data_IF_687195922062
#
_entry.id   IF_687195922062
#
_cell.length_a   1.000
_cell.length_b   1.000
_cell.length_c   1.000
_cell.angle_alpha   90.00
_cell.angle_beta   90.00
_cell.angle_gamma   90.00
#
_symmetry.space_group_name_H-M   'P 1'
#
loop_
_entity.id
_entity.type
_entity.pdbx_description
1 polymer ?
#
# COMPACT_ATOMS: atom_id res chain seq x y z
N UNK A 1 19.42 -5.96 14.35
CA UNK A 1 19.22 -5.25 13.17
C UNK A 1 20.39 -5.21 12.41
N UNK A 2 21.42 -4.90 11.95
CA UNK A 2 22.63 -5.37 11.34
C UNK A 2 22.98 -6.76 10.69
N UNK A 3 22.77 -7.72 12.28
CA UNK A 3 23.02 -9.18 12.02
C UNK A 3 22.21 -9.80 11.01
N UNK A 4 20.87 -9.13 11.39
CA UNK A 4 19.71 -9.94 10.59
C UNK A 4 19.75 -9.05 8.94
N UNK A 5 19.87 -8.23 8.85
CA UNK A 5 20.59 -7.10 7.27
C UNK A 5 21.03 -8.04 6.84
N UNK A 6 22.35 -7.96 7.45
CA UNK A 6 23.63 -8.72 6.31
C UNK A 6 22.87 -10.79 6.34
N UNK A 7 22.36 -10.60 7.25
CA UNK A 7 22.00 -12.66 7.18
C UNK A 7 20.86 -12.54 5.89
N UNK A 8 19.65 -11.74 5.69
CA UNK A 8 19.07 -11.38 4.16
C UNK A 8 20.16 -11.12 3.17
N UNK A 9 20.89 -10.01 3.00
CA UNK A 9 21.42 -9.47 2.05
C UNK A 9 22.61 -10.89 1.60
N UNK A 10 23.43 -11.32 2.17
CA UNK A 10 24.09 -12.90 1.91
C UNK A 10 23.89 -13.75 1.99
N UNK A 11 22.98 -13.95 2.76
CA UNK A 11 22.13 -15.64 2.48
C UNK A 11 22.33 -16.63 3.83
N UNK A 12 23.05 -16.08 4.86
CA UNK A 12 24.06 -17.28 5.93
C UNK A 12 22.39 -16.78 6.87
N UNK A 13 22.47 -17.93 7.62
CA UNK A 13 21.95 -18.13 8.78
C UNK A 13 22.73 -17.68 10.26
N UNK A 14 22.09 -17.10 10.92
CA UNK A 14 22.75 -16.73 12.06
C UNK A 14 22.63 -17.56 13.69
N UNK A 15 23.95 -17.69 13.41
CA UNK A 15 24.50 -18.85 15.06
C UNK A 15 23.28 -18.67 16.10
N UNK A 16 23.48 -19.82 16.81
CA UNK A 16 22.18 -19.80 17.68
C UNK A 16 22.94 -19.17 19.05
N UNK A 17 23.98 -18.87 19.23
CA UNK A 17 24.82 -17.69 20.69
C UNK A 17 24.29 -16.42 19.92
N UNK A 18 25.09 -15.73 18.62
CA UNK A 18 24.21 -14.42 17.91
C UNK A 18 22.53 -14.41 18.04
N UNK A 19 21.84 -15.12 17.92
CA UNK A 19 20.29 -15.20 18.26
C UNK A 19 20.25 -14.75 19.71
N UNK A 20 20.81 -15.80 20.99
CA UNK A 20 20.67 -15.72 22.23
C UNK A 20 21.09 -14.53 23.02
N UNK A 21 21.97 -14.29 21.56
CA UNK A 21 22.57 -12.56 22.55
C UNK A 21 22.22 -11.72 22.26
N UNK A 22 21.39 -11.26 20.82
CA UNK A 22 20.26 -10.84 20.03
C UNK A 22 19.02 -10.50 21.31
N UNK A 23 18.46 -12.01 21.75
CA UNK A 23 17.53 -11.85 22.52
C UNK A 23 17.91 -10.98 24.16
N UNK A 24 18.76 -11.44 24.56
CA UNK A 24 19.43 -10.75 25.57
C UNK A 24 19.44 -8.94 25.80
N UNK A 25 19.78 -8.42 24.63
CA UNK A 25 19.93 -7.10 24.34
C UNK A 25 18.83 -6.75 23.29
N UNK A 26 18.20 -7.22 23.09
CA UNK A 26 17.10 -7.00 22.04
C UNK A 26 16.31 -5.02 22.80
N UNK A 27 16.37 -4.66 24.06
CA UNK A 27 15.77 -3.93 24.64
C UNK A 27 16.97 -2.84 24.40
N UNK A 28 18.20 -3.03 24.04
CA UNK A 28 19.44 -1.76 23.78
C UNK A 28 18.68 -1.08 22.65
N UNK A 29 18.31 -1.61 21.71
CA UNK A 29 17.81 -1.21 20.69
C UNK A 29 17.08 0.42 20.47
N UNK A 30 16.73 0.60 21.96
CA UNK A 30 15.83 1.92 22.38
C UNK A 30 16.67 3.08 22.50
N UNK A 31 17.57 2.71 22.43
CA UNK A 31 19.13 3.97 22.75
C UNK A 31 19.51 4.01 21.49
N UNK A 32 19.49 3.69 19.92
CA UNK A 32 20.17 3.45 19.14
C UNK A 32 19.61 4.80 18.46
N UNK A 33 20.24 5.63 17.16
CA UNK A 33 19.66 6.62 16.63
C UNK A 33 18.52 5.93 16.11
N UNK A 34 17.05 7.29 15.57
CA UNK A 34 16.09 5.95 15.12
C UNK A 34 16.30 6.18 13.40
N UNK A 35 16.57 6.90 13.01
CA UNK A 35 17.83 6.66 11.64
C UNK A 35 18.52 6.06 11.11
N UNK A 36 19.47 5.46 12.29
CA UNK A 36 20.01 4.33 11.47
C UNK A 36 19.34 2.80 11.62
N UNK A 37 18.01 3.29 13.26
CA UNK A 37 17.58 1.87 12.67
C UNK A 37 16.25 1.49 11.30
N UNK A 38 16.25 2.84 11.21
CA UNK A 38 15.05 3.20 9.98
C UNK A 38 15.99 2.67 8.76
N UNK A 39 17.42 2.68 8.65
CA UNK A 39 18.02 2.32 7.43
C UNK A 39 18.82 1.39 7.33
N UNK A 40 18.90 0.52 8.50
CA UNK A 40 18.92 -1.19 8.38
C UNK A 40 17.64 -1.66 7.82
N UNK A 41 16.57 -1.43 8.66
CA UNK A 41 15.25 -1.80 8.32
C UNK A 41 15.08 -1.60 6.88
N UNK A 42 14.95 -0.49 6.23
CA UNK A 42 14.84 -0.59 4.91
C UNK A 42 15.82 -1.31 4.21
N UNK A 43 16.95 -1.39 4.22
CA UNK A 43 17.88 -2.01 3.84
C UNK A 43 17.60 -3.39 3.75
N UNK A 44 16.90 -4.03 4.89
CA UNK A 44 16.68 -5.13 5.18
C UNK A 44 15.35 -5.62 3.95
N UNK A 45 14.73 -4.47 4.06
CA UNK A 45 13.37 -4.64 3.40
C UNK A 45 13.42 -5.11 1.52
N UNK A 46 14.99 -4.33 1.56
CA UNK A 46 14.87 -4.21 -0.10
C UNK A 46 16.05 -5.19 -0.68
N UNK A 47 16.11 -6.30 0.55
CA UNK A 47 16.31 -7.82 0.20
C UNK A 47 15.11 -8.83 -0.41
N UNK A 48 15.64 -9.88 -1.08
CA UNK A 48 14.44 -10.89 -1.22
C UNK A 48 14.23 -11.63 -0.10
N UNK A 49 14.64 -11.21 1.15
CA UNK A 49 14.56 -12.14 1.86
C UNK A 49 14.00 -11.90 3.30
N UNK A 50 13.20 -10.68 3.24
CA UNK A 50 12.69 -9.46 3.85
C UNK A 50 11.58 -10.47 4.85
N UNK A 51 10.55 -11.09 4.19
CA UNK A 51 9.79 -11.74 4.71
C UNK A 51 9.92 -12.73 6.11
N UNK A 52 11.29 -13.96 6.02
CA UNK A 52 11.91 -14.87 6.21
C UNK A 52 12.84 -14.03 7.69
N UNK A 53 13.31 -12.92 7.27
CA UNK A 53 14.20 -12.15 8.04
C UNK A 53 13.61 -11.95 9.23
N UNK A 54 12.59 -10.89 8.70
CA UNK A 54 11.15 -10.78 9.89
C UNK A 54 10.75 -11.30 10.10
N UNK A 55 10.65 -12.74 10.25
CA UNK A 55 9.80 -13.73 11.36
C UNK A 55 10.85 -13.90 12.23
N UNK A 56 12.58 -14.09 11.74
CA UNK A 56 13.29 -14.55 12.87
C UNK A 56 13.58 -13.08 13.77
N UNK A 57 13.59 -12.16 13.12
CA UNK A 57 13.32 -11.10 14.23
C UNK A 57 12.14 -11.47 15.36
N UNK A 58 10.82 -11.67 14.79
CA UNK A 58 9.81 -12.23 15.36
C UNK A 58 10.19 -12.89 16.22
N UNK A 59 10.72 -13.78 16.01
CA UNK A 59 11.17 -14.79 16.89
C UNK A 59 12.17 -14.59 18.01
N UNK A 60 12.88 -13.42 17.48
CA UNK A 60 13.75 -13.40 18.74
C UNK A 60 13.18 -12.06 19.35
N UNK A 61 12.12 -11.87 19.20
CA UNK A 61 11.75 -10.84 20.25
C UNK A 61 11.64 -9.34 19.91
N UNK A 62 12.94 -9.24 18.82
CA UNK A 62 12.86 -7.91 18.45
C UNK A 62 12.12 -7.18 17.35
N UNK A 63 11.57 -7.69 16.96
CA UNK A 63 10.06 -7.05 16.10
C UNK A 63 9.44 -6.06 16.33
N UNK A 64 9.18 -7.15 17.79
CA UNK A 64 8.15 -6.55 18.65
C UNK A 64 8.66 -5.11 19.75
N UNK A 65 10.01 -5.19 19.90
CA UNK A 65 10.83 -4.11 20.38
C UNK A 65 10.67 -2.50 19.62
N UNK A 66 10.74 -3.07 17.97
CA UNK A 66 10.75 -2.01 17.14
C UNK A 66 9.76 -1.68 17.14
N UNK A 67 8.86 -2.11 16.97
CA UNK A 67 6.96 -2.22 16.69
C UNK A 67 6.35 -2.77 17.82
N UNK A 68 6.04 -2.32 19.12
CA UNK A 68 5.27 -2.56 20.02
C UNK A 68 4.05 -2.79 19.91
N UNK A 69 3.47 -1.82 18.27
CA UNK A 69 2.16 -2.23 18.15
C UNK A 69 1.81 -3.30 17.52
N UNK A 70 2.78 -4.57 17.49
CA UNK A 70 2.70 -5.67 16.41
C UNK A 70 2.37 -6.80 17.75
N UNK A 71 2.31 -6.69 18.81
CA UNK A 71 2.40 -7.66 19.46
C UNK A 71 0.57 -8.25 20.53
N UNK A 72 -0.02 -6.80 20.10
CA UNK A 72 -1.61 -7.28 19.84
C UNK A 72 -1.87 -7.94 18.90
N UNK A 73 -1.53 -8.14 17.74
CA UNK A 73 -1.74 -8.71 16.30
C UNK A 73 -1.89 -10.24 16.37
N UNK A 74 -0.57 -10.75 17.20
CA UNK A 74 -0.79 -12.15 17.89
C UNK A 74 -1.97 -12.90 18.70
N UNK A 75 -2.65 -11.89 18.59
CA UNK A 75 -4.03 -12.62 19.62
C UNK A 75 -5.19 -11.86 18.74
N UNK A 76 -5.60 -10.99 18.37
CA UNK A 76 -6.31 -10.78 17.55
C UNK A 76 -6.44 -11.63 15.94
N UNK A 77 -7.99 -12.12 15.98
CA UNK A 77 -8.13 -12.79 15.11
C UNK A 77 -8.02 -14.55 14.42
N UNK A 78 -7.56 -14.82 15.21
CA UNK A 78 -7.33 -16.09 15.69
C UNK A 78 -8.24 -17.27 14.90
N UNK A 79 -9.02 -16.65 14.87
CA UNK A 79 -10.51 -17.51 14.23
C UNK A 79 -10.21 -17.44 12.91
N UNK A 80 -9.69 -16.36 12.43
CA UNK A 80 -9.33 -16.21 11.00
C UNK A 80 -8.25 -16.55 10.45
N UNK A 81 -6.72 -16.58 10.88
CA UNK A 81 -5.59 -16.53 11.02
C UNK A 81 -4.76 -17.68 11.56
N UNK A 82 -5.55 -18.35 12.42
CA UNK A 82 -4.98 -19.40 13.43
C UNK A 82 -3.80 -18.93 13.93
N UNK A 83 -2.46 -19.41 14.22
CA UNK A 83 -1.98 -20.09 15.22
C UNK A 83 -1.10 -17.98 14.88
N UNK A 84 -0.40 -17.45 15.80
CA UNK A 84 0.10 -16.14 15.68
C UNK A 84 -1.24 -14.96 15.02
N UNK A 85 -2.28 -15.42 14.76
CA UNK A 85 -3.24 -14.37 14.84
C UNK A 85 -2.97 -13.31 13.42
N UNK A 86 -3.52 -11.86 13.10
CA UNK A 86 -2.90 -11.14 12.21
C UNK A 86 -1.68 -10.57 12.22
N UNK A 87 -0.69 -10.77 13.01
CA UNK A 87 0.85 -10.69 13.11
C UNK A 87 1.11 -12.28 11.79
N UNK A 88 0.53 -13.38 12.27
CA UNK A 88 1.26 -14.23 10.94
C UNK A 88 1.19 -14.09 9.97
N UNK A 89 -0.77 -13.48 9.50
CA UNK A 89 -0.96 -13.16 7.87
C UNK A 89 0.15 -11.92 7.27
N UNK A 90 0.41 -10.93 8.65
CA UNK A 90 1.01 -9.83 7.54
C UNK A 90 2.18 -9.92 7.78
N UNK A 91 3.30 -11.24 8.27
CA UNK A 91 4.35 -11.89 8.10
C UNK A 91 4.11 -12.75 6.52
N UNK A 92 3.23 -13.39 6.60
CA UNK A 92 2.39 -14.41 5.31
C UNK A 92 2.56 -13.51 4.02
N UNK A 93 1.99 -12.37 3.88
CA UNK A 93 1.68 -11.27 3.24
C UNK A 93 2.29 -10.77 2.62
N UNK A 94 3.76 -10.58 3.49
CA UNK A 94 5.31 -9.65 3.46
C UNK A 94 6.08 -10.78 2.35
N UNK A 95 5.95 -12.28 2.56
CA UNK A 95 6.57 -13.09 1.88
C UNK A 95 5.80 -13.60 0.09
N UNK A 96 4.46 -13.53 -0.03
CA UNK A 96 3.10 -13.36 -1.27
C UNK A 96 3.95 -12.31 -1.60
N UNK A 97 3.92 -11.50 -1.42
CA UNK A 97 4.12 -9.99 -1.59
C UNK A 97 5.99 -10.20 -2.18
N UNK A 98 6.81 -10.38 -1.64
CA UNK A 98 8.22 -10.73 -2.15
C UNK A 98 8.12 -12.03 -3.11
N UNK A 99 6.93 -13.20 -3.24
CA UNK A 99 7.21 -13.67 -4.87
C UNK A 99 6.37 -13.31 -5.98
N UNK A 100 5.10 -12.18 -5.43
CA UNK A 100 4.45 -11.54 -6.53
C UNK A 100 6.16 -10.61 -7.32
N UNK A 101 6.63 -9.82 -6.65
CA UNK A 101 7.70 -9.05 -7.30
C UNK A 101 8.74 -9.96 -8.06
N UNK A 102 9.17 -11.11 -7.53
CA UNK A 102 9.54 -12.53 -8.70
C UNK A 102 8.62 -12.88 -9.78
N UNK A 103 7.46 -13.15 -9.89
CA UNK A 103 6.65 -13.58 -10.56
C UNK A 103 5.85 -12.34 -11.46
N UNK A 104 6.51 -10.76 -11.59
CA UNK A 104 5.75 -10.06 -12.25
C UNK A 104 6.11 -10.17 -13.98
N UNK A 105 6.75 -11.07 -14.24
CA UNK A 105 6.71 -11.40 -15.79
C UNK A 105 5.75 -12.32 -16.69
N UNK A 106 5.13 -13.29 -14.76
CA UNK A 106 4.64 -14.43 -15.40
C UNK A 106 3.10 -14.10 -14.86
N UNK A 107 2.69 -12.76 -14.33
CA UNK A 107 1.62 -12.08 -13.57
C UNK A 107 1.02 -10.94 -15.05
N UNK A 108 1.91 -10.21 -15.35
CA UNK A 108 1.68 -9.09 -16.20
C UNK A 108 2.87 -8.93 -17.92
N UNK A 109 2.64 -9.89 -18.29
CA UNK A 109 3.21 -9.89 -19.50
C UNK A 109 3.31 -8.97 -20.52
N UNK A 110 2.36 -8.07 -20.42
CA UNK A 110 2.38 -6.72 -21.29
C UNK A 110 3.05 -5.65 -20.82
N UNK A 111 3.31 -5.60 -19.37
CA UNK A 111 4.27 -4.55 -18.54
C UNK A 111 4.73 -4.41 -17.70
N UNK A 112 5.03 -5.99 -17.50
CA UNK A 112 6.18 -6.25 -16.11
C UNK A 112 7.14 -5.17 -15.91
N UNK A 113 7.61 -4.69 -17.51
CA UNK A 113 9.19 -4.69 -17.59
C UNK A 113 8.99 -2.85 -16.83
N UNK A 114 7.60 -1.81 -17.34
CA UNK A 114 7.27 -0.75 -17.18
C UNK A 114 7.16 -0.58 -15.07
N UNK A 115 6.46 -2.10 -15.00
CA UNK A 115 5.72 -2.06 -13.40
C UNK A 115 7.21 -2.41 -12.82
N UNK A 116 8.50 -3.14 -12.93
CA UNK A 116 9.12 -3.27 -12.72
C UNK A 116 10.26 -2.31 -12.17
N UNK A 117 10.19 -1.42 -13.55
CA UNK A 117 10.88 0.24 -13.82
C UNK A 117 10.22 0.77 -12.10
N UNK A 118 9.31 1.22 -12.29
CA UNK A 118 8.66 1.95 -11.45
C UNK A 118 8.48 1.64 -9.82
N UNK A 119 7.89 0.44 -9.62
CA UNK A 119 8.50 -0.01 -8.35
C UNK A 119 9.91 -0.25 -7.76
N UNK A 120 11.12 0.02 -8.79
CA UNK A 120 12.35 0.45 -8.31
C UNK A 120 12.97 1.65 -8.25
N UNK A 121 12.03 2.67 -8.61
CA UNK A 121 12.31 4.13 -8.26
C UNK A 121 12.39 4.28 -6.75
N UNK A 122 13.02 4.88 -6.59
CA UNK A 122 13.98 5.44 -5.08
C UNK A 122 13.08 6.40 -4.43
N UNK A 123 12.53 6.48 -3.67
CA UNK A 123 11.55 7.05 -2.35
C UNK A 123 12.40 6.97 -0.52
N UNK A 124 13.05 8.10 -0.32
CA UNK A 124 13.57 8.45 0.59
C UNK A 124 15.11 7.46 0.64
N UNK A 125 15.73 7.47 -0.63
CA UNK A 125 16.84 6.74 -0.87
C UNK A 125 16.97 5.05 -0.84
N UNK A 126 15.50 4.45 -0.52
CA UNK A 126 15.27 3.13 -0.59
C UNK A 126 14.62 2.69 -2.01
N UNK A 127 14.43 1.43 -2.78
CA UNK A 127 13.46 1.19 -3.73
C UNK A 127 11.98 1.32 -3.16
N UNK A 128 11.32 1.99 -4.11
CA UNK A 128 9.96 1.45 -4.09
C UNK A 128 8.86 0.32 -3.25
N UNK A 129 9.76 -0.70 -3.83
CA UNK A 129 8.89 -1.87 -2.86
C UNK A 129 9.68 -2.63 -1.62
N UNK A 130 10.41 -1.77 -1.36
CA UNK A 130 11.01 -1.81 0.44
C UNK A 130 9.78 -1.57 0.96
N UNK A 131 9.90 0.03 0.61
CA UNK A 131 8.77 0.96 1.04
C UNK A 131 6.95 0.00 1.57
N UNK A 132 6.69 -0.96 0.50
CA UNK A 132 5.81 -1.51 0.00
C UNK A 132 5.85 -2.80 0.88
N UNK A 133 6.80 -3.31 1.01
CA UNK A 133 6.73 -4.42 2.15
C UNK A 133 6.66 -3.69 3.92
N UNK A 134 6.58 -2.77 3.78
CA UNK A 134 6.70 -1.52 4.91
C UNK A 134 5.12 -1.66 5.15
N UNK A 135 4.58 -1.17 3.91
CA UNK A 135 2.92 -1.21 4.08
C UNK A 135 2.45 -2.32 4.42
N UNK A 136 2.80 -3.32 3.64
CA UNK A 136 2.55 -4.97 3.78
C UNK A 136 2.34 -5.51 5.03
N UNK A 137 3.39 -4.94 5.62
CA UNK A 137 3.76 -5.85 7.51
C UNK A 137 2.48 -4.76 8.28
N UNK A 138 2.11 -3.38 7.69
CA UNK A 138 1.29 -2.74 8.74
C UNK A 138 -0.01 -3.05 8.47
N UNK A 139 -0.65 -3.48 7.05
CA UNK A 139 -1.81 -2.88 6.59
C UNK A 139 -2.87 -2.78 7.25
N UNK A 140 -2.77 -4.42 8.42
CA UNK A 140 -3.62 -4.42 9.31
C UNK A 140 -3.42 -4.26 10.93
N UNK A 141 -2.63 -3.42 11.04
CA UNK A 141 -2.23 -3.02 12.76
C UNK A 141 -3.31 -2.60 13.04
N UNK A 142 -4.73 -2.13 12.51
CA UNK A 142 -5.44 -0.97 13.62
C UNK A 142 -6.39 -2.49 13.63
N UNK A 143 -6.19 -3.71 13.18
CA UNK A 143 -7.51 -4.65 12.97
C UNK A 143 -7.61 -4.99 15.24
N UNK A 144 -6.41 -4.92 15.81
CA UNK A 144 -6.77 -5.26 17.45
C UNK A 144 -7.55 -4.31 18.05
N UNK A 145 -7.14 -2.84 17.63
CA UNK A 145 -8.18 -1.44 18.37
C UNK A 145 -9.29 -1.65 17.71
N UNK A 146 -9.30 -2.38 17.10
CA UNK A 146 -11.29 -2.38 15.91
C UNK A 146 -11.78 -3.90 16.53
N UNK A 147 -11.39 -4.39 17.04
CA UNK A 147 -11.73 -6.01 17.22
C UNK A 147 -13.02 -5.91 18.13
N UNK A 148 -14.14 -6.43 17.67
CA UNK A 148 -15.39 -6.58 17.93
C UNK A 148 -16.09 -7.63 17.97
N UNK A 149 -17.06 -8.38 18.94
CA UNK A 149 -17.49 -9.59 18.71
C UNK A 149 -19.05 -8.96 18.76
N UNK A 150 -20.22 -9.12 17.80
CA UNK A 150 -21.26 -8.57 17.76
C UNK A 150 -22.24 -10.10 16.72
N UNK A 151 -23.05 -10.57 17.62
CA UNK A 151 -23.77 -11.36 17.42
C UNK A 151 -22.75 -12.85 16.70
N UNK A 152 -22.08 -12.60 17.43
CA UNK A 152 -20.96 -14.14 17.57
C UNK A 152 -19.93 -14.74 16.39
N UNK A 153 -20.13 -13.19 15.48
CA UNK A 153 -19.16 -12.65 14.63
C UNK A 153 -17.99 -11.85 14.94
N UNK A 154 -16.50 -11.95 14.97
CA UNK A 154 -16.11 -11.21 14.86
C UNK A 154 -15.19 -9.79 13.95
N UNK A 155 -15.39 -8.79 13.99
CA UNK A 155 -15.41 -7.45 12.96
C UNK A 155 -14.25 -6.66 13.20
N UNK A 156 -13.58 -6.14 11.84
CA UNK A 156 -12.80 -5.14 12.42
C UNK A 156 -12.94 -3.89 11.77
N UNK A 157 -14.06 -3.03 11.67
CA UNK A 157 -14.69 -2.26 11.16
C UNK A 157 -13.74 -0.94 11.53
N UNK A 158 -13.37 -0.01 10.37
CA UNK A 158 -12.08 1.08 10.57
C UNK A 158 -10.98 0.73 11.10
N UNK A 159 -10.70 -0.24 10.73
CA UNK A 159 -9.05 -0.57 11.12
C UNK A 159 -8.13 -0.26 10.08
N UNK A 160 -8.36 0.25 8.90
CA UNK A 160 -7.62 1.11 8.19
C UNK A 160 -7.70 2.42 8.54
N UNK A 161 -8.53 3.45 9.05
CA UNK A 161 -8.46 4.59 9.41
C UNK A 161 -7.16 4.47 10.73
N UNK A 162 -7.56 3.76 11.63
CA UNK A 162 -7.05 3.44 12.71
C UNK A 162 -5.59 3.15 12.65
N UNK A 163 -5.07 2.11 11.58
CA UNK A 163 -3.96 1.32 10.53
C UNK A 163 -3.08 2.87 10.53
N UNK A 164 -4.02 4.09 9.49
CA UNK A 164 -3.39 4.92 9.03
C UNK A 164 -2.42 5.84 10.28
N UNK A 165 -3.28 5.83 10.93
CA UNK A 165 -3.15 7.13 12.12
C UNK A 165 -1.74 6.25 12.82
N UNK A 166 -1.83 5.09 13.32
CA UNK A 166 -0.86 4.27 13.83
C UNK A 166 0.42 4.23 13.44
N UNK A 167 0.55 3.98 11.93
CA UNK A 167 1.69 3.84 11.01
C UNK A 167 2.17 5.30 10.86
N UNK A 168 1.41 6.57 11.15
CA UNK A 168 1.94 7.40 11.00
C UNK A 168 2.90 8.06 12.51
N UNK A 169 2.35 7.26 13.55
CA UNK A 169 2.91 7.41 14.83
C UNK A 169 4.56 6.80 14.85
N UNK A 170 4.38 5.43 13.94
CA UNK A 170 5.45 4.78 13.59
C UNK A 170 6.74 5.28 12.57
N UNK A 171 5.93 6.00 11.32
CA UNK A 171 6.67 6.60 10.32
C UNK A 171 7.76 7.90 11.30
N UNK A 172 7.23 8.86 11.87
CA UNK A 172 7.53 9.67 12.93
C UNK A 172 8.50 9.08 13.79
N UNK A 173 8.35 8.05 14.79
CA UNK A 173 9.59 7.19 15.45
C UNK A 173 10.70 6.83 14.71
N UNK A 174 10.56 6.69 13.32
CA UNK A 174 11.38 5.73 12.06
C UNK A 174 12.01 7.21 11.65
N UNK A 175 11.79 8.41 12.04
CA UNK A 175 12.27 9.81 11.16
C UNK A 175 11.96 9.64 9.81
N UNK A 176 10.96 9.23 9.22
CA UNK A 176 10.78 9.38 7.72
C UNK A 176 10.41 10.28 7.13
N UNK A 177 10.72 11.22 5.85
CA UNK A 177 10.59 12.31 5.22
C UNK A 177 8.94 12.34 5.49
N UNK A 178 8.76 13.52 5.28
CA UNK A 178 6.71 13.80 4.97
C UNK A 178 6.64 13.07 4.37
N UNK A 179 7.03 13.06 3.05
CA UNK A 179 6.26 12.03 1.79
C UNK A 179 6.11 10.83 2.35
N UNK A 180 6.94 9.96 2.64
CA UNK A 180 7.38 8.53 3.07
C UNK A 180 5.88 8.48 3.95
N UNK A 181 5.85 9.16 5.38
CA UNK A 181 5.13 9.33 6.48
C UNK A 181 3.29 9.22 5.80
N UNK A 182 3.55 9.95 4.83
CA UNK A 182 1.98 10.55 3.99
C UNK A 182 1.86 9.45 3.13
N UNK A 183 2.92 8.85 2.35
CA UNK A 183 3.11 7.33 1.34
C UNK A 183 2.61 6.65 2.23
N UNK A 184 3.06 5.81 3.57
CA UNK A 184 2.79 4.87 3.71
C UNK A 184 1.53 4.52 4.49
N UNK A 185 1.14 6.11 5.22
CA UNK A 185 -0.45 6.22 5.64
C UNK A 185 -1.59 6.06 4.58
N UNK A 186 -1.19 7.15 4.16
CA UNK A 186 -2.04 6.58 2.72
C UNK A 186 -2.32 5.00 2.66
N UNK A 187 -1.49 4.69 1.90
CA UNK A 187 -1.59 2.94 1.88
C UNK A 187 -1.79 2.43 2.76
N UNK A 188 -1.28 2.33 3.94
CA UNK A 188 -2.32 1.52 5.10
C UNK A 188 -4.09 1.90 4.54
N UNK A 189 -4.03 2.98 5.26
CA UNK A 189 -5.41 3.19 5.34
C UNK A 189 -6.42 3.08 4.26
N UNK A 190 -5.54 2.51 2.25
CA UNK A 190 -6.45 2.15 1.67
C UNK A 190 -6.21 1.11 1.04
N UNK A 191 -5.68 0.26 1.85
CA UNK A 191 -5.08 -1.18 1.60
C UNK A 191 -6.04 -2.20 1.30
N UNK A 192 -7.63 -1.56 1.40
CA UNK A 192 -8.86 -2.53 1.18
C UNK A 192 -9.71 -1.67 0.11
N UNK A 193 -9.16 -0.84 -0.38
CA UNK A 193 -9.96 -0.24 -1.70
C UNK A 193 -9.59 -1.20 -2.99
N UNK A 194 -8.52 -2.07 -3.17
CA UNK A 194 -8.59 -2.99 -4.62
C UNK A 194 -9.21 -3.82 -4.72
N UNK A 195 -8.98 -4.29 -3.10
CA UNK A 195 -10.25 -5.62 -2.53
C UNK A 195 -11.54 -5.63 -2.91
N UNK A 196 -12.11 -4.08 -2.82
CA UNK A 196 -13.71 -3.97 -2.43
C UNK A 196 -13.68 -3.34 -3.95
N UNK A 197 -12.85 -3.18 -5.13
CA UNK A 197 -13.14 -2.90 -6.20
C UNK A 197 -13.57 -3.96 -7.28
N UNK A 198 -12.78 -5.33 -6.51
CA UNK A 198 -12.37 -6.31 -7.26
C UNK A 198 -14.03 -7.14 -6.98
N UNK A 199 -14.67 -7.07 -6.05
CA UNK A 199 -15.97 -7.53 -5.46
C UNK A 199 -17.22 -6.82 -6.23
N UNK A 200 -16.81 -5.53 -6.79
CA UNK A 200 -17.83 -4.64 -6.87
C UNK A 200 -18.51 -5.65 -8.69
N UNK A 201 -19.64 -5.83 -8.92
CA UNK A 201 -20.05 -6.00 -10.02
C UNK A 201 -19.20 -5.39 -11.26
N UNK A 202 -19.87 -4.56 -11.36
CA UNK A 202 -18.55 -3.26 -12.66
C UNK A 202 -17.96 -2.55 -11.80
N UNK A 203 -16.72 -2.72 -12.56
CA UNK A 203 -15.79 -2.00 -12.13
C UNK A 203 -16.03 -0.41 -13.18
N UNK A 204 -15.97 0.65 -13.10
CA UNK A 204 -16.98 1.59 -13.52
C UNK A 204 -15.58 2.99 -13.60
N UNK A 205 -15.53 4.07 -14.44
CA UNK A 205 -14.45 4.99 -14.89
C UNK A 205 -14.35 5.66 -14.12
N UNK A 206 -15.52 6.20 -13.58
CA UNK A 206 -15.45 7.27 -11.96
C UNK A 206 -14.61 6.59 -11.04
N UNK A 207 -15.21 5.39 -10.63
CA UNK A 207 -14.50 4.34 -9.32
C UNK A 207 -12.68 4.49 -9.88
N UNK A 208 -12.34 4.11 -11.28
CA UNK A 208 -10.83 4.06 -11.25
C UNK A 208 -10.40 5.46 -11.44
N UNK A 209 -10.47 6.43 -11.74
CA UNK A 209 -10.61 7.59 -11.86
C UNK A 209 -10.16 8.23 -10.87
N UNK A 210 -11.24 8.16 -9.76
CA UNK A 210 -11.46 8.60 -7.96
C UNK A 210 -10.20 7.36 -7.60
N UNK A 211 -10.23 6.43 -7.87
CA UNK A 211 -8.50 5.63 -7.03
C UNK A 211 -7.39 6.29 -7.31
N UNK A 212 -7.06 6.98 -8.43
CA UNK A 212 -5.80 7.47 -8.87
C UNK A 212 -5.84 9.16 -8.69
N UNK A 213 -6.83 9.67 -8.52
CA UNK A 213 -6.45 10.57 -7.72
C UNK A 213 -6.75 10.83 -6.99
N UNK A 214 -7.13 9.65 -5.81
CA UNK A 214 -7.15 9.85 -4.71
C UNK A 214 -5.55 8.91 -3.99
N UNK A 215 -5.11 8.52 -4.36
CA UNK A 215 -4.37 7.50 -4.26
C UNK A 215 -2.70 8.43 -5.03
N UNK A 216 -2.48 9.18 -6.47
CA UNK A 216 -1.49 9.97 -6.68
C UNK A 216 -0.82 8.88 -7.03
N UNK A 217 0.76 9.01 -6.81
CA UNK A 217 1.92 8.31 -7.26
C UNK A 217 1.94 6.71 -6.25
N UNK A 218 0.77 6.74 -5.15
CA UNK A 218 1.00 5.70 -4.20
C UNK A 218 0.50 4.56 -4.99
N UNK A 219 -0.37 5.03 -6.11
CA UNK A 219 -2.04 3.60 -6.63
C UNK A 219 -1.13 2.99 -7.01
N UNK A 220 -0.42 2.55 -7.75
CA UNK A 220 0.29 1.40 -8.23
C UNK A 220 1.05 0.63 -7.20
N UNK A 221 1.53 1.02 -6.24
CA UNK A 221 2.52 0.30 -5.22
C UNK A 221 0.89 -0.02 -4.44
N UNK A 222 -0.14 0.60 -4.15
CA UNK A 222 -1.21 0.12 -3.28
C UNK A 222 -2.21 -1.12 -3.91
N UNK A 223 -1.85 -1.15 -5.25
CA UNK A 223 -1.84 -2.27 -6.30
C UNK A 223 -1.83 -3.43 -6.10
N UNK A 224 -0.40 -3.31 -5.84
CA UNK A 224 0.12 -4.68 -5.62
C UNK A 224 0.69 -4.88 -3.93
N UNK A 225 0.54 -3.94 -3.31
CA UNK A 225 0.23 -4.60 -2.16
C UNK A 225 -1.14 -5.36 -1.76
N UNK A 226 -2.23 -4.90 -2.18
CA UNK A 226 -3.42 -5.66 -2.32
C UNK A 226 -3.54 -6.98 -2.81
N UNK A 227 -2.51 -7.20 -4.04
CA UNK A 227 -2.67 -8.15 -4.56
C UNK A 227 -1.62 -8.84 -3.81
N UNK A 228 -0.37 -8.71 -2.94
CA UNK A 228 0.58 -9.71 -2.08
C UNK A 228 -0.53 -10.09 -1.32
N UNK A 229 -1.19 -9.17 -0.38
CA UNK A 229 -1.95 -9.64 0.52
C UNK A 229 -2.99 -10.98 0.35
N UNK A 230 -4.08 -10.25 -1.11
CA UNK A 230 -5.27 -11.35 -1.36
C UNK A 230 -4.50 -12.65 -1.73
N UNK A 231 -3.23 -13.24 -2.29
CA UNK A 231 -2.31 -13.99 -3.16
C UNK A 231 -1.96 -14.55 -1.72
N UNK A 232 -2.24 -14.60 -0.09
CA UNK A 232 -2.18 -15.09 0.68
C UNK A 232 -3.18 -16.33 0.94
N UNK A 233 -4.74 -15.89 0.54
CA UNK A 233 -5.59 -16.69 0.12
C UNK A 233 -5.68 -17.86 -1.14
N UNK A 234 -4.98 -17.51 -1.70
CA UNK A 234 -5.04 -18.20 -3.04
C UNK A 234 -3.90 -19.38 -2.90
N UNK A 235 -4.18 -20.69 -3.87
CA UNK A 235 -3.43 -21.32 -4.04
C UNK A 235 -2.37 -21.18 -5.12
N UNK A 236 -1.51 -21.61 -5.58
CA UNK A 236 -0.49 -21.34 -6.88
C UNK A 236 -1.20 -21.64 -7.64
N UNK A 237 -1.80 -22.53 -8.19
CA UNK A 237 -3.26 -23.01 -9.57
C UNK A 237 -3.95 -21.96 -9.44
N UNK A 238 -4.69 -21.57 -8.76
CA UNK A 238 -5.61 -20.32 -8.61
C UNK A 238 -5.24 -19.11 -8.83
N UNK A 239 -3.48 -18.76 -8.58
CA UNK A 239 -3.16 -17.58 -8.89
C UNK A 239 -2.40 -17.80 -10.38
N UNK A 240 -2.22 -18.43 -10.91
CA UNK A 240 -2.21 -19.16 -12.73
C UNK A 240 -2.92 -18.74 -13.36
N UNK A 241 -3.94 -19.29 -12.88
CA UNK A 241 -5.46 -19.48 -13.28
C UNK A 241 -5.85 -17.79 -13.84
N UNK A 242 -5.43 -16.85 -13.27
CA UNK A 242 -6.17 -15.82 -13.37
C UNK A 242 -7.19 -14.81 -13.89
N UNK A 243 -8.25 -15.87 -13.38
CA UNK A 243 -9.61 -15.79 -13.21
C UNK A 243 -9.99 -15.22 -12.55
N UNK A 244 -9.12 -14.97 -11.06
CA UNK A 244 -9.87 -14.20 -9.70
C UNK A 244 -10.28 -12.64 -10.13
N UNK A 245 -11.56 -12.45 -9.51
CA UNK A 245 -12.13 -11.37 -9.53
C UNK A 245 -11.12 -9.91 -9.02
N UNK A 246 -10.44 -9.78 -8.42
CA UNK A 246 -9.37 -8.81 -7.31
C UNK A 246 -8.35 -9.03 -8.49
N UNK A 247 -7.72 -9.96 -9.26
CA UNK A 247 -6.70 -10.14 -9.63
C UNK A 247 -6.98 -9.38 -11.10
N UNK A 248 -8.40 -9.78 -11.75
CA UNK A 248 -9.09 -9.28 -13.41
C UNK A 248 -8.77 -7.93 -13.03
N UNK A 249 -9.21 -6.93 -11.89
CA UNK A 249 -9.80 -5.63 -11.54
C UNK A 249 -8.42 -4.76 -11.14
N UNK A 250 -7.43 -5.42 -10.27
CA UNK A 250 -6.09 -5.32 -10.15
C UNK A 250 -5.11 -5.08 -11.89
N UNK A 251 -5.28 -6.04 -12.12
CA UNK A 251 -4.82 -6.31 -13.95
C UNK A 251 -5.01 -4.90 -14.86
N UNK A 252 -6.24 -4.74 -14.84
CA UNK A 252 -7.40 -4.11 -15.69
C UNK A 252 -6.84 -2.58 -15.17
N UNK A 253 -6.78 -2.27 -13.72
CA UNK A 253 -6.04 -0.58 -13.34
C UNK A 253 -4.62 -0.89 -13.36
N UNK A 254 -4.03 -1.61 -13.45
CA UNK A 254 -2.55 -1.61 -13.84
C UNK A 254 -2.16 -1.41 -15.42
N UNK A 255 -2.92 -1.81 -16.06
CA UNK A 255 -2.99 -1.72 -17.55
C UNK A 255 -3.35 -0.61 -18.21
N UNK A 256 -4.11 0.44 -17.35
CA UNK A 256 -5.04 1.20 -17.41
C UNK A 256 -3.78 2.29 -17.34
N UNK A 257 -3.05 2.48 -16.85
CA UNK A 257 -2.22 3.01 -16.31
C UNK A 257 -0.86 3.26 -16.92
N UNK A 258 -0.16 1.80 -17.63
CA UNK A 258 0.98 1.48 -18.25
C UNK A 258 0.44 1.90 -19.60
N UNK A 259 -0.71 1.29 -19.94
CA UNK A 259 -1.07 1.42 -21.24
C UNK A 259 -1.92 2.34 -22.26
N UNK A 260 -2.33 2.71 -21.25
CA UNK A 260 -3.87 4.00 -21.51
C UNK A 260 -3.56 5.19 -20.47
N UNK A 261 -1.72 5.38 -20.51
CA UNK A 261 -2.42 6.76 -19.42
C UNK A 261 -3.52 7.64 -19.33
N UNK A 262 -4.23 8.32 -20.21
CA UNK A 262 -5.32 8.84 -20.54
C UNK A 262 -6.65 8.46 -19.92
N UNK A 263 -6.87 7.30 -19.59
CA UNK A 263 -7.77 6.72 -19.08
C UNK A 263 -7.73 6.78 -17.54
N UNK A 264 -6.41 7.36 -17.10
CA UNK A 264 -6.36 7.10 -15.59
C UNK A 264 -6.11 9.06 -15.37
N UNK A 265 -5.25 9.73 -15.85
CA UNK A 265 -5.45 11.24 -16.24
C UNK A 265 -6.03 11.42 -17.24
N UNK A 266 -6.86 12.22 -17.66
CA UNK A 266 -7.73 12.38 -19.05
C UNK A 266 -6.83 13.57 -19.31
N UNK A 267 -6.35 14.43 -20.54
CA UNK A 267 -6.21 15.54 -20.86
C UNK A 267 -6.81 16.56 -20.53
N UNK A 268 -6.54 17.35 -20.09
CA UNK A 268 -6.93 19.30 -19.82
C UNK A 268 -7.93 19.45 -21.03
N UNK A 269 -9.01 19.48 -20.64
CA UNK A 269 -10.07 20.23 -21.59
C UNK A 269 -10.20 21.70 -21.38
N UNK A 270 -10.49 21.86 -20.38
CA UNK A 270 -10.03 23.16 -19.94
C UNK A 270 -9.41 23.76 -18.50
N UNK A 271 -8.78 24.91 -18.90
CA UNK A 271 -7.99 25.21 -17.48
C UNK A 271 -8.72 26.52 -16.60
N UNK A 272 -8.02 26.64 -15.48
CA UNK A 272 -8.63 27.72 -14.49
C UNK A 272 -8.67 29.17 -15.01
N UNK A 273 -7.74 29.44 -16.00
CA UNK A 273 -8.21 31.37 -16.52
C UNK A 273 -9.06 30.98 -17.62
N UNK A 274 -9.25 30.39 -18.34
CA UNK A 274 -10.17 30.01 -18.96
C UNK A 274 -11.91 29.63 -18.44
N UNK A 275 -11.74 29.12 -17.47
CA UNK A 275 -13.15 29.32 -16.62
C UNK A 275 -13.46 30.37 -16.11
N UNK A 276 -12.68 31.14 -15.36
CA UNK A 276 -12.42 32.56 -14.46
C UNK A 276 -13.10 33.67 -15.47
N UNK A 277 -12.48 33.50 -16.60
CA UNK A 277 -12.90 34.56 -18.06
C UNK A 277 -14.40 34.30 -18.19
N UNK A 278 -14.51 32.98 -18.65
CA UNK A 278 -16.16 32.47 -19.28
C UNK A 278 -17.46 32.70 -18.26
N UNK A 279 -17.10 32.56 -17.00
CA UNK A 279 -18.10 32.61 -15.90
C UNK A 279 -17.82 33.79 -14.96
N UNK A 280 -16.75 34.77 -15.63
CA UNK A 280 -16.82 35.82 -14.55
C UNK A 280 -15.96 35.69 -13.18
N UNK A 281 -15.30 34.37 -12.82
CA UNK A 281 -15.13 34.29 -11.15
C UNK A 281 -14.22 34.68 -11.13
N UNK A 282 -13.96 35.06 -9.62
CA UNK A 282 -12.90 35.47 -9.27
C UNK A 282 -11.77 33.98 -8.65
N UNK A 283 -10.25 34.02 -8.36
CA UNK A 283 -9.52 33.46 -7.89
C UNK A 283 -10.41 33.07 -6.50
N UNK A 284 -10.21 31.70 -6.53
CA UNK A 284 -10.79 31.26 -5.54
C UNK A 284 -10.82 29.33 -5.38
N UNK A 285 -11.16 28.99 -4.04
CA UNK A 285 -11.39 27.38 -4.07
C UNK A 285 -12.49 26.75 -5.01
N UNK A 286 -13.74 27.65 -5.13
CA UNK A 286 -14.44 27.35 -6.29
C UNK A 286 -13.94 26.84 -7.42
N UNK A 287 -12.87 27.42 -7.85
CA UNK A 287 -12.75 27.34 -9.27
C UNK A 287 -11.68 26.01 -9.32
N UNK A 288 -11.08 25.66 -8.18
CA UNK A 288 -10.09 23.89 -7.96
C UNK A 288 -11.72 22.92 -7.91
N UNK A 289 -12.76 23.23 -7.16
CA UNK A 289 -13.75 22.66 -6.93
C UNK A 289 -14.29 21.95 -8.29
N UNK A 290 -14.65 23.18 -8.95
CA UNK A 290 -15.33 23.03 -10.42
C UNK A 290 -14.32 21.94 -11.33
N UNK A 291 -13.01 22.53 -11.50
CA UNK A 291 -12.11 21.96 -11.94
C UNK A 291 -11.87 20.71 -11.93
N UNK A 292 -12.09 20.32 -10.78
CA UNK A 292 -11.97 18.78 -10.38
C UNK A 292 -13.51 18.11 -10.56
N UNK A 293 -14.67 18.80 -10.80
CA UNK A 293 -15.84 17.99 -11.01
C UNK A 293 -15.88 17.51 -12.38
N UNK A 294 -15.33 19.08 -13.42
CA UNK A 294 -14.90 18.51 -14.59
C UNK A 294 -14.60 17.71 -15.30
N UNK A 295 -13.29 17.73 -14.55
CA UNK A 295 -12.07 16.29 -14.54
C UNK A 295 -12.77 15.20 -14.33
N UNK A 296 -13.43 14.75 -12.98
CA UNK A 296 -14.36 13.56 -13.08
C UNK A 296 -15.26 13.29 -14.04
N UNK A 297 -15.90 14.09 -14.43
CA UNK A 297 -17.67 14.02 -15.53
C UNK A 297 -16.38 13.78 -16.60
N UNK A 298 -15.18 14.46 -17.38
CA UNK A 298 -14.55 14.12 -17.95
C UNK A 298 -14.18 12.60 -18.37
N UNK A 299 -13.77 11.94 -16.72
CA UNK A 299 -13.10 10.70 -17.10
C UNK A 299 -14.37 9.54 -17.09
N UNK A 300 -15.59 9.90 -17.26
CA UNK A 300 -16.84 8.82 -17.60
C UNK A 300 -17.31 9.50 -19.04
N UNK A 301 -16.74 10.29 -19.69
CA UNK A 301 -17.25 10.56 -21.06
C UNK A 301 -18.20 11.62 -20.92
N UNK A 302 -18.85 12.11 -19.70
CA UNK A 302 -20.09 13.04 -19.75
C UNK A 302 -19.44 14.38 -20.32
N UNK A 303 -18.45 15.01 -20.45
CA UNK A 303 -17.66 16.25 -20.62
C UNK A 303 -16.36 15.93 -21.42
N UNK A 304 -16.58 16.38 -22.78
CA UNK A 304 -15.50 15.85 -23.44
C UNK A 304 -15.19 16.80 -24.13
N UNK A 305 -15.59 18.21 -24.23
CA UNK A 305 -15.26 19.25 -24.95
C UNK A 305 -15.08 20.64 -23.72
N UNK A 306 -14.42 21.42 -24.25
CA UNK A 306 -14.73 22.71 -23.27
C UNK A 306 -15.99 23.52 -23.14
N UNK A 307 -16.74 23.43 -24.24
CA UNK A 307 -18.47 24.16 -24.57
C UNK A 307 -19.26 23.06 -23.10
N UNK A 308 -19.26 22.07 -23.21
CA UNK A 308 -19.75 21.14 -22.17
C UNK A 308 -18.97 21.34 -20.72
N UNK A 309 -17.38 21.42 -20.84
CA UNK A 309 -17.08 21.75 -19.41
C UNK A 309 -17.70 23.34 -18.85
N UNK A 310 -17.91 24.13 -19.40
CA UNK A 310 -18.31 25.42 -19.25
C UNK A 310 -20.11 25.27 -18.91
N UNK A 311 -20.88 24.59 -19.43
CA UNK A 311 -22.04 24.05 -19.51
C UNK A 311 -22.28 23.68 -17.75
N UNK A 312 -21.12 22.54 -17.79
CA UNK A 312 -21.46 21.72 -16.52
C UNK A 312 -20.66 23.23 -15.20
N UNK A 313 -19.90 23.45 -15.66
CA UNK A 313 -19.30 24.78 -14.42
C UNK A 313 -20.62 25.13 -13.99
N UNK A 314 -21.46 26.16 -15.07
CA UNK A 314 -22.31 26.62 -14.63
C UNK A 314 -23.81 26.20 -14.09
N UNK A 315 -23.82 24.48 -14.03
CA UNK A 315 -25.02 23.98 -13.46
C UNK A 315 -24.36 23.77 -12.12
N UNK A 316 -23.22 23.98 -11.46
CA UNK A 316 -22.71 24.08 -10.17
C UNK A 316 -22.35 24.89 -9.66
N UNK A 317 -22.59 25.72 -10.32
CA UNK A 317 -22.70 27.68 -9.38
C UNK A 317 -24.01 27.61 -8.94
#
# INVERSE_FOLDING_TARGET
MRAYRFSAELGFGLTPETVRDIRLHRRKLSRSAPERVREELLRLLATPRAATTLADMDRAGLLVVLFPELEPMRRTGRAYYGTGGVLAHSLAAVGSLEKLLEELPLQFPSFHGALSKHLRETVGGHPRFAHLKLVELFHDIGKPATAKREKGKLHFYGHDAVGARLVAKIASRLRLSSNESRSLSRQVGAHMRPGNLGHTPVLTDRAIYRFYRDLEGDAVGLLIVSLGDHFTYLSTRARRARKDPVFRTIRKMLSNFFLKPEAVEPPKIIDGNQLMKSLKLKPGPDVGRLLAEIREAQSTGEVTTPAQALQWARRLL
#
